data_IF_505489662133
#
_entry.id   IF_505489662133
#
_cell.length_a   1.000
_cell.length_b   1.000
_cell.length_c   1.000
_cell.angle_alpha   90.00
_cell.angle_beta   90.00
_cell.angle_gamma   90.00
#
_symmetry.space_group_name_H-M   'P 1'
#
loop_
_entity.id
_entity.type
_entity.pdbx_description
1 polymer ?
#
# COMPACT_ATOMS: atom_id res chain seq x y z
N UNK A 1 18.36 7.72 9.93
CA UNK A 1 18.94 6.12 9.85
C UNK A 1 18.35 5.79 8.52
N UNK A 2 19.57 5.20 7.56
CA UNK A 2 19.39 4.60 6.20
C UNK A 2 19.63 3.47 6.42
N UNK A 3 18.05 2.64 5.97
CA UNK A 3 18.84 0.87 5.92
C UNK A 3 18.31 0.38 4.49
N UNK A 4 19.69 -0.04 3.74
CA UNK A 4 19.52 -0.35 2.30
C UNK A 4 19.24 -1.96 2.21
N UNK A 5 18.40 -2.58 1.60
CA UNK A 5 18.14 -3.78 1.52
C UNK A 5 18.59 -5.04 0.06
N UNK A 6 19.79 -5.17 0.33
CA UNK A 6 20.48 -5.74 -1.27
C UNK A 6 19.80 -6.39 -1.93
N UNK A 7 19.52 -6.25 -3.15
CA UNK A 7 19.10 -6.40 -4.32
C UNK A 7 19.60 -7.63 -4.88
N UNK A 8 18.74 -8.89 -5.56
CA UNK A 8 19.16 -9.91 -6.08
C UNK A 8 20.54 -9.72 -7.43
N UNK A 9 21.25 -9.98 -7.20
CA UNK A 9 22.43 -9.68 -7.99
C UNK A 9 22.33 -10.66 -9.27
N UNK A 10 21.50 -11.97 -9.48
CA UNK A 10 21.79 -12.84 -10.28
C UNK A 10 20.99 -13.07 -11.35
N UNK A 11 19.53 -12.42 -11.23
CA UNK A 11 18.76 -11.75 -12.28
C UNK A 11 19.05 -10.57 -13.33
N UNK A 12 19.64 -10.62 -14.65
CA UNK A 12 19.38 -9.63 -15.21
C UNK A 12 18.58 -8.32 -15.11
N UNK A 13 17.34 -8.45 -14.09
CA UNK A 13 16.85 -7.69 -13.53
C UNK A 13 16.68 -6.79 -12.13
N UNK A 14 18.14 -7.31 -11.63
CA UNK A 14 18.22 -6.41 -10.59
C UNK A 14 18.82 -4.83 -10.94
N UNK A 15 18.28 -3.63 -11.71
CA UNK A 15 18.23 -2.60 -11.25
C UNK A 15 17.51 -1.94 -10.70
N UNK A 16 16.31 -2.80 -9.82
CA UNK A 16 16.15 -1.51 -8.69
C UNK A 16 16.54 -1.97 -7.12
N UNK A 17 16.69 -0.46 -6.64
CA UNK A 17 17.00 -1.03 -5.71
C UNK A 17 16.32 -0.67 -4.19
N UNK A 18 16.24 -0.78 -3.36
CA UNK A 18 15.05 -0.49 -2.21
C UNK A 18 15.70 -0.05 -0.92
N UNK A 19 15.46 1.12 0.25
CA UNK A 19 16.38 1.60 1.26
C UNK A 19 15.01 2.08 1.95
N UNK A 20 14.81 1.91 2.67
CA UNK A 20 14.08 2.13 4.40
C UNK A 20 14.70 3.79 4.83
N UNK A 21 14.12 4.88 5.08
CA UNK A 21 14.89 5.84 5.13
C UNK A 21 13.71 6.13 6.71
N UNK A 22 14.67 5.92 7.90
CA UNK A 22 13.75 6.58 8.81
C UNK A 22 13.87 7.89 9.84
N UNK A 23 13.69 8.84 10.17
CA UNK A 23 14.28 9.99 10.61
C UNK A 23 13.86 10.13 11.97
N UNK A 24 13.96 10.55 13.41
CA UNK A 24 13.83 11.06 14.26
C UNK A 24 13.27 12.65 14.06
N UNK A 25 11.85 12.99 14.32
CA UNK A 25 11.95 13.99 14.51
C UNK A 25 11.26 14.95 15.38
N UNK A 26 11.59 14.45 16.74
CA UNK A 26 11.18 14.75 17.94
C UNK A 26 10.97 13.85 18.85
N UNK A 27 10.08 13.65 20.07
CA UNK A 27 10.54 13.15 21.10
C UNK A 27 9.96 11.49 21.11
N UNK A 28 8.81 11.35 20.17
CA UNK A 28 8.43 10.29 19.67
C UNK A 28 7.72 10.12 18.20
N UNK A 29 8.29 11.05 17.81
CA UNK A 29 7.82 11.49 15.98
C UNK A 29 8.89 11.29 14.79
N UNK A 30 8.34 9.99 14.48
CA UNK A 30 8.85 9.33 13.19
C UNK A 30 9.16 9.70 11.96
N UNK A 31 9.99 9.91 11.09
CA UNK A 31 9.19 9.49 9.86
C UNK A 31 9.34 8.34 9.47
N UNK A 32 9.31 7.89 8.54
CA UNK A 32 9.50 6.57 7.47
C UNK A 32 8.83 6.92 6.62
N UNK A 33 10.09 6.47 5.35
CA UNK A 33 10.08 6.39 4.06
C UNK A 33 10.85 5.29 3.30
N UNK A 34 9.91 5.22 2.13
CA UNK A 34 10.52 4.13 0.71
C UNK A 34 11.65 4.83 0.07
N UNK A 35 12.61 4.38 -0.44
CA UNK A 35 12.95 4.69 -1.47
C UNK A 35 13.21 3.57 -2.71
N UNK A 36 12.74 3.56 -3.73
CA UNK A 36 13.10 3.07 -4.78
C UNK A 36 14.12 3.57 -6.03
N UNK A 37 14.84 3.29 -6.11
CA UNK A 37 15.50 3.76 -7.47
C UNK A 37 15.32 5.42 -7.49
N UNK A 38 16.22 5.75 -6.05
CA UNK A 38 16.25 7.34 -5.43
C UNK A 38 15.40 7.75 -5.99
N UNK A 39 13.82 7.08 -5.66
CA UNK A 39 12.47 8.43 -5.76
C UNK A 39 11.82 7.31 -4.39
N UNK A 40 11.45 8.69 -3.42
CA UNK A 40 11.23 8.24 -2.46
C UNK A 40 9.53 8.29 -3.12
N UNK A 41 9.13 7.34 -1.64
CA UNK A 41 7.22 6.63 -2.30
C UNK A 41 7.05 6.73 -0.52
N UNK A 42 6.49 7.80 0.41
CA UNK A 42 5.68 8.25 -1.17
C UNK A 42 6.04 9.80 -1.04
N UNK A 43 6.06 10.63 -2.12
CA UNK A 43 7.02 11.73 -2.46
C UNK A 43 6.87 12.69 -1.45
N UNK A 44 6.43 12.90 -0.28
CA UNK A 44 6.72 13.82 0.99
C UNK A 44 6.83 13.06 1.76
N UNK A 45 7.25 13.59 3.25
CA UNK A 45 7.94 12.66 4.26
C UNK A 45 6.63 12.42 4.87
N UNK A 46 6.33 11.49 5.08
CA UNK A 46 5.42 10.59 5.67
C UNK A 46 5.93 10.43 7.48
N UNK A 47 5.36 10.90 8.27
CA UNK A 47 5.59 10.85 9.53
C UNK A 47 4.42 10.65 10.50
N UNK A 48 4.97 9.79 11.59
CA UNK A 48 4.11 9.66 12.77
C UNK A 48 4.62 8.95 14.33
N UNK A 49 3.76 9.18 15.23
CA UNK A 49 4.57 8.21 16.64
C UNK A 49 4.95 6.76 15.93
N UNK A 50 5.94 6.67 16.73
CA UNK A 50 6.96 5.79 16.50
C UNK A 50 6.24 4.61 16.85
N UNK A 51 5.27 4.34 17.60
CA UNK A 51 4.50 3.17 17.94
C UNK A 51 3.42 2.49 17.00
N UNK A 52 3.27 3.65 16.02
CA UNK A 52 2.25 2.88 14.92
C UNK A 52 3.11 2.52 13.82
N UNK A 53 4.50 3.22 13.67
CA UNK A 53 5.42 2.30 13.02
C UNK A 53 6.13 1.23 13.42
N UNK A 54 6.21 0.79 14.85
CA UNK A 54 7.02 -0.21 15.65
C UNK A 54 5.72 -1.44 15.11
N UNK A 55 4.58 -0.99 15.63
CA UNK A 55 3.36 -2.25 15.11
C UNK A 55 3.38 -2.63 13.91
N UNK A 56 3.28 -1.77 13.13
CA UNK A 56 3.67 -2.01 11.36
C UNK A 56 4.93 -2.86 11.26
N UNK A 57 6.20 -2.77 11.76
CA UNK A 57 7.22 -3.16 11.83
C UNK A 57 7.32 -4.88 12.07
N UNK A 58 6.38 -4.77 13.46
CA UNK A 58 6.66 -5.99 13.88
C UNK A 58 5.02 -6.69 13.76
N UNK A 59 4.56 -6.49 12.90
CA UNK A 59 3.40 -7.78 12.08
C UNK A 59 4.28 -8.80 11.38
N UNK A 60 4.99 -10.11 11.65
CA UNK A 60 5.37 -11.26 11.62
C UNK A 60 4.79 -11.75 10.54
N UNK A 61 3.02 -11.50 10.93
CA UNK A 61 2.42 -12.96 9.73
C UNK A 61 2.74 -11.85 7.92
N UNK A 62 2.62 -10.53 7.55
CA UNK A 62 2.79 -10.40 6.44
C UNK A 62 4.35 -10.62 6.01
N UNK A 63 5.06 -11.04 6.71
CA UNK A 63 6.57 -11.65 6.27
C UNK A 63 7.11 -13.10 6.14
N UNK A 64 6.02 -12.98 7.32
CA UNK A 64 6.58 -14.74 7.40
C UNK A 64 5.71 -15.82 6.95
N UNK A 65 4.84 -15.62 6.15
CA UNK A 65 3.74 -16.41 5.52
C UNK A 65 2.70 -16.29 4.51
N UNK A 66 2.98 -16.96 3.36
CA UNK A 66 2.31 -17.11 2.46
C UNK A 66 3.19 -17.26 0.92
N UNK A 67 3.85 -18.03 0.51
CA UNK A 67 4.25 -18.63 -0.91
C UNK A 67 3.02 -18.06 -1.87
N UNK A 68 2.75 -17.04 -2.45
CA UNK A 68 2.32 -16.25 -3.20
C UNK A 68 2.29 -16.97 -5.07
N UNK A 69 2.43 -18.01 -5.25
CA UNK A 69 2.97 -17.90 -6.73
C UNK A 69 2.23 -17.29 -7.93
N UNK A 70 0.94 -17.41 -7.44
CA UNK A 70 -0.01 -16.95 -8.60
C UNK A 70 0.14 -15.09 -8.76
N UNK A 71 0.33 -14.74 -7.54
CA UNK A 71 1.17 -13.30 -7.43
C UNK A 71 1.88 -13.12 -7.59
N UNK A 72 3.04 -13.78 -7.30
CA UNK A 72 4.52 -13.54 -7.58
C UNK A 72 5.09 -13.57 -9.11
N UNK A 73 4.27 -14.22 -10.26
CA UNK A 73 4.30 -14.25 -11.58
C UNK A 73 4.04 -13.09 -12.28
N UNK A 74 3.28 -12.30 -12.13
CA UNK A 74 2.40 -11.05 -12.63
C UNK A 74 3.42 -10.23 -12.77
N UNK A 75 3.58 -9.64 -13.68
CA UNK A 75 3.87 -8.56 -14.46
C UNK A 75 3.31 -7.42 -13.87
N UNK A 76 3.97 -6.57 -13.36
CA UNK A 76 4.16 -5.44 -12.28
C UNK A 76 2.44 -4.71 -12.26
N UNK A 77 2.24 -4.49 -13.71
CA UNK A 77 0.26 -3.92 -13.82
C UNK A 77 -0.38 -5.06 -13.54
N UNK A 78 -0.26 -5.81 -13.77
CA UNK A 78 -1.75 -7.01 -13.54
C UNK A 78 -1.48 -7.27 -11.87
N UNK A 79 -0.14 -7.63 -11.41
CA UNK A 79 0.03 -7.34 -9.83
C UNK A 79 -1.05 -6.85 -9.11
N UNK A 80 -0.63 -5.17 -9.82
CA UNK A 80 -1.34 -4.07 -8.83
C UNK A 80 -3.01 -4.57 -8.93
N UNK A 81 -3.36 -4.82 -10.45
CA UNK A 81 -4.98 -4.65 -10.27
C UNK A 81 -5.19 -5.96 -9.51
N UNK A 82 -4.60 -6.72 -9.65
CA UNK A 82 -5.11 -8.23 -8.43
C UNK A 82 -4.53 -8.08 -7.33
N UNK A 83 -3.66 -6.88 -6.58
CA UNK A 83 -3.93 -6.16 -5.14
C UNK A 83 -4.92 -5.42 -4.87
N UNK A 84 -5.33 -4.36 -6.01
CA UNK A 84 -6.42 -3.49 -5.00
C UNK A 84 -7.69 -4.12 -5.34
N UNK A 85 -7.56 -5.45 -6.28
CA UNK A 85 -9.20 -5.89 -6.56
C UNK A 85 -9.38 -7.36 -5.22
N UNK A 86 -8.18 -7.04 -4.68
CA UNK A 86 -8.73 -8.54 -3.86
C UNK A 86 -8.54 -7.32 -2.08
N UNK A 87 -7.62 -6.54 -2.13
CA UNK A 87 -7.75 -5.96 -0.99
C UNK A 87 -8.54 -4.79 -0.85
N UNK A 88 -9.21 -4.12 -1.37
CA UNK A 88 -9.99 -3.09 -1.95
C UNK A 88 -11.26 -3.34 -2.31
N UNK A 89 -11.81 -4.39 -2.25
CA UNK A 89 -13.08 -5.34 -2.51
C UNK A 89 -14.25 -3.77 -2.65
N UNK A 90 -14.55 -2.84 -1.71
CA UNK A 90 -15.47 -1.83 -2.15
C UNK A 90 -15.24 -0.80 -2.46
N UNK A 91 -13.85 -0.25 -3.05
CA UNK A 91 -13.45 0.40 -4.29
C UNK A 91 -13.76 -0.34 -5.41
N UNK A 92 -13.36 -1.56 -5.95
CA UNK A 92 -13.30 -2.04 -7.01
C UNK A 92 -14.95 -2.25 -7.28
N UNK A 93 -15.99 -2.96 -6.31
CA UNK A 93 -17.25 -3.15 -6.68
C UNK A 93 -17.85 -2.02 -6.92
N UNK A 94 -17.94 -0.70 -6.39
CA UNK A 94 -18.02 1.14 -7.02
C UNK A 94 -18.36 0.97 -8.66
N UNK A 95 -16.70 0.23 -8.79
CA UNK A 95 -16.28 0.34 -10.95
C UNK A 95 -16.65 -0.16 -11.40
N UNK A 96 -17.54 -1.41 -10.92
CA UNK A 96 -18.20 -2.63 -11.05
C UNK A 96 -19.41 -2.65 -11.94
N UNK A 97 -20.03 -1.77 -10.52
CA UNK A 97 -21.43 -0.85 -10.97
C UNK A 97 -21.87 -0.03 -11.80
N UNK A 98 -20.63 1.25 -12.02
CA UNK A 98 -20.52 1.78 -12.99
C UNK A 98 -20.32 1.92 -14.33
N UNK A 99 -19.47 0.21 -14.49
CA UNK A 99 -19.31 -0.15 -15.63
C UNK A 99 -20.16 -0.99 -15.86
N UNK A 100 -21.21 -2.03 -15.45
CA UNK A 100 -22.29 -2.12 -15.41
C UNK A 100 -23.53 -1.43 -15.88
N UNK A 101 -23.67 -0.03 -15.83
CA UNK A 101 -24.67 1.01 -16.08
C UNK A 101 -25.97 0.25 -15.13
N UNK A 102 -25.39 0.07 -13.47
CA UNK A 102 -26.47 -0.18 -12.94
C UNK A 102 -26.59 1.23 -11.44
N UNK A 103 -25.90 2.30 -11.85
CA UNK A 103 -26.49 3.00 -10.77
C UNK A 103 -28.05 4.25 -11.02
N UNK A 104 -28.90 4.64 -10.47
CA UNK A 104 -29.96 4.91 -10.88
C UNK A 104 -30.05 6.34 -11.63
N UNK A 105 -31.14 5.86 -12.63
CA UNK A 105 -31.20 7.27 -13.60
C UNK A 105 -31.70 8.14 -12.87
N UNK A 106 -32.52 8.61 -11.76
CA UNK A 106 -33.03 9.57 -10.65
C UNK A 106 -33.00 9.06 -9.64
N UNK A 107 -32.36 10.27 -8.74
CA UNK A 107 -31.98 10.12 -7.36
C UNK A 107 -33.20 10.08 -6.47
N UNK A 108 -33.69 9.22 -5.39
CA UNK A 108 -33.97 9.14 -4.55
C UNK A 108 -33.32 8.88 -3.56
N UNK A 109 -34.17 8.92 -1.95
CA UNK A 109 -33.64 8.74 -0.49
C UNK A 109 -33.54 6.99 -0.55
N UNK A 110 -34.41 6.39 -1.52
CA UNK A 110 -35.10 5.06 -1.05
C UNK A 110 -33.87 4.46 -1.93
N UNK A 111 -32.79 4.92 -2.48
CA UNK A 111 -32.13 4.51 -3.36
C UNK A 111 -30.87 4.17 -2.68
N UNK A 112 -30.68 4.89 -1.34
CA UNK A 112 -29.39 4.62 -0.58
C UNK A 112 -29.70 3.13 0.12
N UNK A 113 -30.78 3.13 0.42
CA UNK A 113 -31.07 1.59 0.80
C UNK A 113 -30.65 0.52 -0.02
N UNK A 114 -31.13 0.78 -1.04
CA UNK A 114 -30.90 -0.17 -2.24
C UNK A 114 -29.56 -0.43 -2.94
N UNK A 115 -29.00 0.72 -2.46
CA UNK A 115 -27.58 0.91 -2.87
C UNK A 115 -26.46 -0.40 -2.49
N UNK A 116 -26.47 -0.64 -1.16
CA UNK A 116 -25.82 -1.61 -0.34
C UNK A 116 -26.29 -2.68 -0.46
N UNK A 117 -27.68 -3.33 -0.91
CA UNK A 117 -28.50 -4.40 -1.69
C UNK A 117 -27.60 -4.83 -2.58
N UNK A 118 -27.24 -3.76 -3.67
CA UNK A 118 -26.91 -3.75 -4.72
C UNK A 118 -25.45 -4.37 -4.75
N UNK A 119 -24.67 -3.83 -3.36
CA UNK A 119 -23.39 -4.00 -3.34
C UNK A 119 -23.24 -5.85 -3.09
N UNK A 120 -23.83 -6.07 -2.02
CA UNK A 120 -24.06 -7.31 -1.57
C UNK A 120 -24.89 -8.24 -2.82
N UNK A 121 -25.56 -8.12 -3.38
CA UNK A 121 -25.51 -8.70 -5.05
C UNK A 121 -24.59 -8.89 -5.92
N UNK A 122 -23.95 -8.35 -6.04
CA UNK A 122 -22.72 -8.27 -7.66
C UNK A 122 -21.87 -9.23 -7.24
N UNK A 123 -21.03 -9.09 -5.93
CA UNK A 123 -19.78 -10.12 -5.60
C UNK A 123 -20.61 -10.59 -3.94
N UNK A 124 -20.04 -11.85 -3.96
CA UNK A 124 -19.55 -12.60 -2.71
C UNK A 124 -18.05 -12.14 -2.46
N UNK A 125 -17.46 -11.47 -3.29
CA UNK A 125 -15.99 -11.27 -2.51
C UNK A 125 -15.98 -11.09 -1.58
N UNK A 126 -15.61 -12.02 -0.40
CA UNK A 126 -14.85 -11.04 1.39
C UNK A 126 -13.22 -10.55 0.12
N UNK A 127 -13.09 -9.26 1.45
CA UNK A 127 -11.96 -8.77 1.19
C UNK A 127 -10.68 -9.40 2.23
N UNK A 128 -9.74 -9.00 1.25
CA UNK A 128 -8.20 -9.98 1.55
C UNK A 128 -7.52 -9.20 1.35
N UNK A 129 -6.85 -8.60 2.66
CA UNK A 129 -6.26 -7.58 2.83
C UNK A 129 -4.73 -8.35 3.42
N UNK A 130 -4.38 -9.85 3.69
CA UNK A 130 -2.97 -10.21 4.35
C UNK A 130 -2.44 -10.01 3.28
N UNK A 131 -1.93 -9.93 2.65
CA UNK A 131 -0.71 -8.96 1.92
C UNK A 131 -0.67 -7.86 1.98
N UNK A 132 -1.56 -6.85 2.56
CA UNK A 132 -1.42 -5.03 2.57
C UNK A 132 -0.16 -4.98 3.69
N UNK A 133 1.09 -4.48 3.78
CA UNK A 133 1.36 -3.77 4.61
C UNK A 133 1.41 -2.51 4.88
N UNK A 134 0.16 -2.79 6.09
CA UNK A 134 -0.12 -1.64 6.57
C UNK A 134 0.56 -0.29 7.34
N UNK A 135 1.77 0.16 6.60
CA UNK A 135 2.44 0.64 7.09
C UNK A 135 1.91 2.05 8.22
N UNK A 136 1.22 2.63 7.82
CA UNK A 136 -0.04 3.64 8.21
C UNK A 136 -0.98 4.17 7.83
N UNK A 137 -2.28 4.19 8.20
CA UNK A 137 -3.01 4.52 7.53
C UNK A 137 -4.02 5.69 7.57
N UNK A 138 -3.38 6.74 8.14
CA UNK A 138 -3.13 8.27 8.08
C UNK A 138 -2.34 8.43 6.67
N UNK A 139 -1.19 8.25 7.27
CA UNK A 139 -0.47 8.61 6.42
C UNK A 139 0.02 7.80 5.19
N UNK A 140 -0.16 6.72 5.15
CA UNK A 140 0.06 6.06 3.79
C UNK A 140 -1.20 6.07 2.94
N UNK A 141 -2.07 5.07 3.50
CA UNK A 141 -3.57 3.94 3.25
C UNK A 141 -4.21 5.41 2.80
N UNK A 142 -4.74 6.22 3.48
CA UNK A 142 -5.61 7.64 2.97
C UNK A 142 -5.17 8.28 2.33
N UNK A 143 -4.12 8.32 1.88
CA UNK A 143 -3.12 9.15 0.94
C UNK A 143 -2.92 8.83 -0.20
N UNK A 144 -3.76 7.42 -0.93
CA UNK A 144 -3.64 6.69 -1.58
C UNK A 144 -1.89 6.39 -1.79
N UNK A 145 -1.34 5.71 -0.71
CA UNK A 145 0.07 5.13 -0.62
C UNK A 145 -0.43 3.79 -0.63
N UNK A 146 0.12 2.53 -1.52
CA UNK A 146 -0.24 1.29 -0.19
C UNK A 146 1.12 0.62 -0.76
N UNK A 147 1.51 -0.30 0.08
CA UNK A 147 2.19 -1.06 -0.05
C UNK A 147 2.28 -2.72 0.30
N UNK A 148 2.53 -3.77 -0.73
CA UNK A 148 2.07 -5.35 -0.66
C UNK A 148 3.37 -6.18 -0.10
N UNK A 149 3.52 -7.02 0.12
CA UNK A 149 4.36 -7.61 0.77
C UNK A 149 3.63 -9.10 -0.27
N UNK A 150 4.60 -9.53 -1.21
CA UNK A 150 4.03 -11.16 -1.85
C UNK A 150 5.59 -11.73 -1.84
N UNK A 151 5.61 -12.89 -1.13
CA UNK A 151 6.71 -13.85 -0.66
C UNK A 151 6.61 -15.05 -1.59
N UNK A 152 7.59 -14.99 -2.28
CA UNK A 152 8.00 -16.91 -2.96
C UNK A 152 8.80 -17.24 -2.59
N UNK A 153 9.28 -18.39 -1.97
CA UNK A 153 10.35 -19.35 -1.50
C UNK A 153 11.05 -18.05 -0.89
N UNK A 154 12.35 -17.64 -1.63
CA UNK A 154 13.75 -16.96 -1.23
C UNK A 154 13.35 -15.75 -1.47
N UNK A 155 12.61 -15.07 -2.39
CA UNK A 155 12.36 -14.13 -2.14
C UNK A 155 10.75 -13.11 -1.90
N UNK A 156 10.77 -11.94 -1.82
CA UNK A 156 9.96 -10.75 -1.79
C UNK A 156 9.98 -9.97 -2.83
N UNK A 157 8.88 -9.68 -3.24
CA UNK A 157 7.92 -8.84 -4.35
C UNK A 157 7.47 -7.49 -3.24
N UNK A 158 8.36 -6.32 -2.81
CA UNK A 158 7.88 -5.03 -2.68
C UNK A 158 7.11 -4.57 -3.33
N UNK A 159 5.91 -4.14 -3.41
CA UNK A 159 5.25 -3.62 -4.12
C UNK A 159 4.81 -2.40 -3.61
N UNK A 160 5.36 -1.12 -4.06
CA UNK A 160 4.73 0.24 -4.05
C UNK A 160 3.13 0.67 -5.49
N UNK A 161 2.41 0.79 -4.51
CA UNK A 161 1.24 1.74 -5.51
C UNK A 161 0.61 2.76 -5.09
N UNK A 162 0.78 3.82 -5.85
CA UNK A 162 -0.09 5.18 -5.64
C UNK A 162 -1.17 5.55 -6.46
N UNK A 163 -1.94 5.76 -5.86
CA UNK A 163 -3.54 6.15 -6.39
C UNK A 163 -3.63 8.05 -6.15
N UNK A 164 -3.92 8.12 -7.37
CA UNK A 164 -4.24 10.16 -7.59
C UNK A 164 -5.56 10.33 -7.38
N UNK A 165 -5.42 10.57 -6.43
CA UNK A 165 -7.20 10.20 -6.21
C UNK A 165 -7.79 12.19 -6.83
N UNK A 166 -6.56 13.24 -6.90
CA UNK A 166 -7.32 14.22 -7.43
C UNK A 166 -7.65 14.01 -8.80
N UNK A 167 -6.88 12.78 -9.56
CA UNK A 167 -7.44 12.59 -11.16
C UNK A 167 -8.72 12.08 -10.75
N UNK A 168 -8.82 11.34 -9.81
CA UNK A 168 -10.17 10.24 -9.69
C UNK A 168 -11.65 11.19 -9.46
N UNK A 169 -12.06 11.39 -10.62
CA UNK A 169 -13.78 12.23 -10.80
C UNK A 169 -14.20 11.29 -10.29
N UNK A 170 -14.31 10.16 -9.37
CA UNK A 170 -15.64 9.13 -9.05
C UNK A 170 -17.04 9.70 -9.12
N UNK A 171 -17.05 10.90 -8.41
CA UNK A 171 -18.47 11.57 -8.56
C UNK A 171 -19.02 11.63 -9.52
N UNK A 172 -18.07 12.32 -10.57
CA UNK A 172 -18.82 12.60 -12.38
C UNK A 172 -18.58 11.23 -12.66
N UNK A 173 -17.99 9.91 -12.51
CA UNK A 173 -18.15 8.88 -13.40
C UNK A 173 -19.70 8.26 -12.68
N UNK A 174 -19.60 8.63 -11.38
CA UNK A 174 -20.94 7.96 -11.05
C UNK A 174 -22.17 8.78 -11.81
N UNK A 175 -21.79 10.23 -11.73
CA UNK A 175 -22.98 10.83 -11.29
C UNK A 175 -23.15 11.10 -13.34
N UNK A 176 -22.38 11.27 -14.00
CA UNK A 176 -22.55 11.77 -15.80
C UNK A 176 -21.77 10.23 -16.90
N UNK A 177 -22.72 9.73 -16.88
CA UNK A 177 -21.98 7.52 -17.46
C UNK A 177 -21.67 8.14 -18.86
N UNK A 178 -22.17 8.99 -19.49
CA UNK A 178 -22.29 9.32 -20.52
C UNK A 178 -20.74 9.87 -20.80
N UNK A 179 -20.05 10.61 -19.87
CA UNK A 179 -18.83 11.11 -19.92
C UNK A 179 -18.02 9.91 -19.41
N UNK A 180 -18.27 8.66 -19.01
CA UNK A 180 -17.45 7.68 -18.79
C UNK A 180 -16.71 6.94 -20.52
N UNK A 181 -17.71 7.19 -21.29
CA UNK A 181 -16.65 6.48 -23.08
C UNK A 181 -15.90 7.75 -22.96
N UNK A 182 -15.08 8.57 -22.59
CA UNK A 182 -14.22 9.93 -22.61
C UNK A 182 -13.64 9.77 -21.36
N UNK A 183 -13.97 9.04 -20.57
CA UNK A 183 -12.76 9.17 -19.25
C UNK A 183 -11.83 7.75 -19.08
N UNK A 184 -10.61 7.61 -18.44
CA UNK A 184 -9.70 7.01 -18.19
C UNK A 184 -10.21 5.64 -17.53
N UNK A 185 -10.36 4.22 -17.66
CA UNK A 185 -10.66 3.50 -17.16
C UNK A 185 -10.07 3.48 -15.62
N UNK A 186 -10.64 2.88 -14.58
CA UNK A 186 -10.29 2.88 -13.24
C UNK A 186 -8.69 2.59 -12.95
N UNK A 187 -8.09 1.50 -13.70
CA UNK A 187 -7.02 1.19 -13.58
C UNK A 187 -6.62 1.94 -15.08
N UNK A 188 -6.24 3.27 -15.01
CA UNK A 188 -5.31 3.87 -15.78
C UNK A 188 -4.01 4.33 -15.61
N UNK A 189 -3.49 4.57 -16.08
CA UNK A 189 -2.15 4.67 -15.85
C UNK A 189 -1.68 6.63 -15.33
N UNK A 190 -2.21 6.91 -15.58
CA UNK A 190 -2.53 8.39 -15.02
C UNK A 190 -2.64 8.54 -13.63
N UNK A 191 -3.74 7.64 -13.06
CA UNK A 191 -4.34 7.02 -11.82
C UNK A 191 -3.67 6.48 -10.74
N UNK A 192 -3.59 5.49 -11.61
CA UNK A 192 -2.74 4.88 -11.00
C UNK A 192 -1.38 3.91 -11.12
N UNK A 193 0.03 4.53 -10.49
CA UNK A 193 1.08 3.89 -10.48
C UNK A 193 1.66 2.74 -9.93
N UNK A 194 2.58 1.78 -10.32
CA UNK A 194 2.80 0.81 -9.77
C UNK A 194 4.42 0.64 -10.19
N UNK A 195 5.67 0.59 -9.01
CA UNK A 195 6.58 0.20 -8.69
C UNK A 195 7.20 -1.10 -7.68
N UNK A 196 7.54 -2.25 -8.73
CA UNK A 196 7.86 -3.68 -7.63
C UNK A 196 9.51 -3.68 -7.51
N UNK A 197 9.85 -4.36 -6.60
CA UNK A 197 10.73 -4.21 -6.18
C UNK A 197 11.40 -6.14 -6.12
N UNK A 198 12.19 -6.61 -6.30
CA UNK A 198 12.20 -7.87 -5.82
C UNK A 198 13.97 -8.03 -5.25
N UNK A 199 13.53 -8.37 -3.63
CA UNK A 199 14.56 -8.64 -2.77
C UNK A 199 14.60 -10.40 -2.57
N UNK A 200 15.96 -10.66 -1.53
CA UNK A 200 15.82 -11.76 -0.51
C UNK A 200 15.24 -12.01 0.45
N UNK A 201 13.96 -12.66 0.74
CA UNK A 201 13.48 -12.23 1.66
C UNK A 201 14.48 -12.50 3.17
N UNK A 202 15.23 -13.42 3.26
CA UNK A 202 16.42 -12.93 4.43
C UNK A 202 16.92 -12.07 4.53
N UNK A 203 17.45 -11.12 3.96
CA UNK A 203 17.96 -9.88 3.72
C UNK A 203 16.90 -8.81 4.00
N UNK A 204 15.68 -8.58 3.88
CA UNK A 204 14.62 -8.00 3.88
C UNK A 204 14.45 -7.90 5.51
N UNK A 205 13.85 -9.06 5.86
CA UNK A 205 13.82 -9.59 7.29
C UNK A 205 14.84 -8.81 8.61
N UNK A 206 15.72 -9.29 7.75
CA UNK A 206 17.27 -9.25 9.16
C UNK A 206 17.00 -7.42 8.68
N UNK A 207 16.99 -6.37 8.00
CA UNK A 207 16.86 -5.14 7.74
C UNK A 207 15.42 -4.48 8.38
N UNK A 208 14.11 -5.08 8.36
CA UNK A 208 13.10 -5.08 9.23
C UNK A 208 13.31 -5.31 10.47
N UNK A 209 14.20 -6.28 11.18
CA UNK A 209 14.71 -6.73 12.35
C UNK A 209 15.46 -5.55 12.92
N UNK A 210 16.28 -4.73 12.25
CA UNK A 210 17.43 -3.99 12.24
C UNK A 210 16.08 -2.68 12.74
N UNK A 211 15.15 -2.10 11.89
CA UNK A 211 14.16 -0.72 12.12
C UNK A 211 13.55 -1.23 13.55
N UNK A 212 12.99 -2.66 13.75
CA UNK A 212 12.47 -2.65 14.70
C UNK A 212 13.39 -2.32 16.37
N UNK A 213 14.52 -3.01 16.21
CA UNK A 213 15.47 -2.70 16.95
C UNK A 213 15.77 -0.99 17.64
N UNK A 214 16.15 -0.55 15.90
CA UNK A 214 16.48 1.39 16.27
C UNK A 214 15.04 2.29 17.06
N UNK A 215 13.83 1.28 16.25
CA UNK A 215 12.41 2.06 17.02
C UNK A 215 12.46 2.07 18.33
N UNK A 216 12.51 0.57 18.93
CA UNK A 216 12.64 0.39 20.38
C UNK A 216 13.61 0.88 21.32
N UNK A 217 14.52 0.65 20.09
CA UNK A 217 15.76 1.74 21.60
C UNK A 217 16.12 3.12 21.63
N UNK A 218 15.33 3.84 20.59
CA UNK A 218 14.71 5.20 20.88
C UNK A 218 14.31 6.00 22.02
N UNK A 219 13.45 4.76 23.21
CA UNK A 219 12.90 5.36 24.22
C UNK A 219 14.38 5.55 25.30
N UNK A 220 15.21 4.96 25.45
CA UNK A 220 15.80 5.13 25.77
C UNK A 220 17.17 6.10 26.72
N UNK A 221 17.45 7.23 25.32
CA UNK A 221 18.01 8.14 25.42
C UNK A 221 17.54 9.27 25.62
N UNK A 222 15.76 9.22 25.88
CA UNK A 222 15.92 10.84 26.24
C UNK A 222 14.68 10.60 27.64
N UNK A 223 14.95 9.14 28.21
CA UNK A 223 14.40 9.16 29.31
C UNK A 223 15.55 9.18 30.60
N UNK A 224 16.60 9.10 29.99
CA UNK A 224 17.53 9.43 30.80
C UNK A 224 18.07 11.13 31.43
N UNK A 225 17.49 11.85 30.18
CA UNK A 225 17.53 13.21 30.30
C UNK A 225 16.89 14.01 31.36
N UNK A 226 15.62 13.53 32.19
CA UNK A 226 14.88 13.80 32.97
C UNK A 226 15.34 14.07 34.53
N UNK A 227 16.39 12.86 34.86
CA UNK A 227 16.62 12.09 36.33
C UNK A 227 17.88 13.06 36.52
N UNK A 228 18.19 14.33 36.23
CA UNK A 228 19.21 15.04 36.63
C UNK A 228 18.71 16.53 37.21
N UNK A 229 17.99 16.82 38.03
CA UNK A 229 17.74 17.97 38.67
C UNK A 229 17.97 17.68 40.48
#
# INVERSE_FOLDING_TARGET
MIFEIPCNRQSSECSKRLSIIIENLGSDFFSVNFCVDMNFFPHYLAYNLRGIFLKSFDNKEIFENQVNDDFFNLDDRRLMIRLIQESFVYMYRREEIIQLNLYPREYDDSWFENYDLLFDNISNREENRDKLWEIDSMEYTNNGYFIFIVNHLKNTKVVFISYNKNLDDELGRFCNPEAIKKNPKFFDESIWSVRVVEVYTAEFLAVIKQIINYLSMSNDANSQCHLKQ
#
